data_IF_366228601157
#
_entry.id   IF_366228601157
#
_cell.length_a   1.000
_cell.length_b   1.000
_cell.length_c   1.000
_cell.angle_alpha   90.00
_cell.angle_beta   90.00
_cell.angle_gamma   90.00
#
_symmetry.space_group_name_H-M   'P 1'
#
loop_
_entity.id
_entity.type
_entity.pdbx_description
1 polymer ?
#
# COMPACT_ATOMS: atom_id res chain seq x y z
N UNK A 1 -5.25 -19.77 21.17
CA UNK A 1 -3.49 -19.84 21.81
C UNK A 1 -3.24 -19.01 20.72
N UNK A 2 -2.85 -17.97 20.45
CA UNK A 2 -1.97 -17.28 19.09
C UNK A 2 -0.62 -17.73 20.13
N UNK A 3 0.03 -19.01 19.49
CA UNK A 3 1.57 -18.74 19.79
C UNK A 3 2.41 -17.85 19.43
N UNK A 4 3.44 -17.21 20.55
CA UNK A 4 3.82 -16.24 20.31
C UNK A 4 5.11 -15.80 18.95
N UNK A 5 4.29 -16.00 17.94
CA UNK A 5 4.58 -15.58 16.85
C UNK A 5 5.58 -13.89 16.50
N UNK A 6 6.39 -14.07 16.76
CA UNK A 6 7.37 -13.29 16.66
C UNK A 6 7.66 -12.66 15.13
N UNK A 7 6.88 -11.33 14.96
CA UNK A 7 7.19 -10.63 14.05
C UNK A 7 8.38 -10.12 13.02
N UNK A 8 8.85 -10.61 12.34
CA UNK A 8 10.64 -9.99 11.88
C UNK A 8 10.47 -9.32 10.57
N UNK A 9 11.23 -8.08 10.72
CA UNK A 9 11.26 -7.61 9.17
C UNK A 9 13.03 -7.91 9.08
N UNK A 10 13.39 -7.88 7.69
CA UNK A 10 14.89 -7.65 7.36
C UNK A 10 14.22 -6.81 5.40
N UNK A 11 15.45 -6.34 5.41
CA UNK A 11 15.87 -5.20 4.24
C UNK A 11 16.35 -6.46 3.27
N UNK A 12 15.95 -6.86 1.76
CA UNK A 12 16.36 -7.69 1.26
C UNK A 12 17.59 -6.85 -0.25
N UNK A 13 18.35 -5.77 0.41
CA UNK A 13 19.32 -5.42 -0.30
C UNK A 13 18.61 -3.95 -1.34
N UNK A 14 17.34 -3.50 -0.86
CA UNK A 14 16.52 -2.38 -1.89
C UNK A 14 17.37 -1.80 -2.04
N UNK A 15 17.07 -0.96 -3.39
CA UNK A 15 17.95 0.07 -3.78
C UNK A 15 18.21 1.38 -2.78
N UNK A 16 16.94 1.59 -2.23
CA UNK A 16 16.76 2.61 -1.19
C UNK A 16 16.92 2.58 0.33
N UNK A 17 16.95 1.01 0.71
CA UNK A 17 16.84 0.37 1.89
C UNK A 17 15.32 0.65 2.85
N UNK A 18 15.64 0.35 4.18
CA UNK A 18 14.47 0.19 4.95
C UNK A 18 14.80 0.49 6.31
N UNK A 19 14.23 1.61 6.95
CA UNK A 19 14.83 2.14 8.55
C UNK A 19 13.61 1.61 9.05
N UNK A 20 13.71 1.05 10.57
CA UNK A 20 13.13 0.93 12.16
C UNK A 20 13.04 2.19 12.86
N UNK A 21 12.34 3.20 12.68
CA UNK A 21 12.19 4.55 13.68
C UNK A 21 13.53 5.26 13.37
N UNK A 22 14.53 5.26 14.05
CA UNK A 22 15.85 5.75 13.33
C UNK A 22 17.37 5.02 12.59
N UNK A 23 16.74 3.78 12.97
CA UNK A 23 18.04 2.56 12.39
C UNK A 23 17.76 2.05 10.72
N UNK A 24 18.86 2.36 10.25
CA UNK A 24 18.76 2.11 9.23
C UNK A 24 19.34 0.23 9.54
N UNK A 25 18.31 -0.67 8.64
CA UNK A 25 18.54 -2.15 8.51
C UNK A 25 19.82 -2.58 7.53
N UNK A 26 20.51 -3.25 7.98
CA UNK A 26 21.63 -4.20 7.15
C UNK A 26 20.68 -4.89 6.69
N UNK A 27 21.05 -5.15 4.95
CA UNK A 27 20.91 -6.17 4.32
C UNK A 27 20.37 -7.85 4.70
N UNK A 28 19.39 -8.48 4.44
CA UNK A 28 19.53 -10.00 4.90
C UNK A 28 20.01 -10.24 6.97
N UNK A 29 19.82 -8.76 7.59
CA UNK A 29 19.57 -9.20 8.94
C UNK A 29 18.02 -8.92 9.46
N UNK A 30 17.62 -10.15 10.46
CA UNK A 30 16.56 -10.13 10.97
C UNK A 30 16.56 -9.21 11.90
N UNK A 31 15.39 -7.84 12.21
CA UNK A 31 14.66 -7.32 13.49
C UNK A 31 13.78 -7.72 13.90
N UNK A 32 13.49 -7.63 15.27
CA UNK A 32 12.02 -7.91 15.55
C UNK A 32 11.67 -6.99 15.60
N UNK A 33 9.70 -7.23 15.40
CA UNK A 33 9.21 -6.36 15.00
C UNK A 33 8.08 -6.08 16.83
N UNK A 34 7.64 -5.35 16.91
CA UNK A 34 6.50 -4.66 18.27
C UNK A 34 5.80 -3.93 17.70
N UNK A 35 4.74 -4.06 18.53
CA UNK A 35 3.27 -3.27 17.73
C UNK A 35 3.75 -1.72 18.11
N UNK A 36 3.20 -1.46 16.70
CA UNK A 36 3.47 0.29 16.66
C UNK A 36 4.79 0.96 16.50
N UNK A 37 5.85 -0.20 16.14
CA UNK A 37 6.83 0.45 15.64
C UNK A 37 6.97 1.17 13.73
N UNK A 38 7.68 1.87 14.17
CA UNK A 38 7.93 3.00 12.40
C UNK A 38 8.80 2.56 12.27
N UNK A 39 8.45 2.43 10.82
CA UNK A 39 9.17 1.74 9.58
C UNK A 39 9.33 2.90 8.42
N UNK A 40 9.92 3.09 7.53
CA UNK A 40 10.33 4.05 6.50
C UNK A 40 10.66 2.75 5.79
N UNK A 41 9.98 3.20 4.61
CA UNK A 41 10.17 2.23 3.38
C UNK A 41 10.98 2.82 2.12
N UNK A 42 12.26 2.91 1.93
CA UNK A 42 12.48 4.29 1.01
C UNK A 42 12.14 5.41 2.10
N UNK A 43 10.99 6.25 1.21
CA UNK A 43 10.91 7.48 1.51
C UNK A 43 8.95 7.86 2.40
N UNK A 44 8.58 6.50 2.12
CA UNK A 44 7.11 5.57 2.62
C UNK A 44 7.40 5.73 4.39
N UNK A 45 6.64 5.93 5.05
CA UNK A 45 6.68 6.36 6.48
C UNK A 45 5.33 5.20 6.61
N UNK A 46 5.71 4.19 7.20
CA UNK A 46 4.70 3.10 7.83
C UNK A 46 4.77 3.29 9.45
N UNK A 47 3.83 1.92 10.05
CA UNK A 47 3.85 1.48 11.16
C UNK A 47 3.49 -0.18 11.05
N UNK A 48 4.05 -0.79 11.69
CA UNK A 48 3.67 -2.00 12.09
C UNK A 48 2.46 -1.77 12.64
N UNK A 49 1.37 -2.62 12.90
CA UNK A 49 0.68 -3.03 13.43
C UNK A 49 -0.52 -4.62 13.29
N UNK A 50 0.25 -5.49 14.46
CA UNK A 50 -0.96 -6.64 14.34
C UNK A 50 -2.48 -6.29 14.60
N UNK A 51 -2.66 -7.35 13.29
CA UNK A 51 -4.47 -7.64 13.29
C UNK A 51 -4.47 -8.90 13.87
N UNK A 52 -5.32 -8.37 14.79
CA UNK A 52 -6.33 -9.56 15.30
C UNK A 52 -7.45 -9.89 14.51
N UNK A 53 -6.80 -11.23 14.25
CA UNK A 53 -8.15 -11.87 13.26
C UNK A 53 -9.51 -11.53 14.06
N UNK A 54 -10.31 -11.18 13.02
CA UNK A 54 -12.00 -11.01 13.23
C UNK A 54 -12.25 -12.90 13.54
N UNK A 55 -12.63 -12.69 15.25
CA UNK A 55 -13.29 -13.62 15.52
C UNK A 55 -14.80 -14.03 14.91
N UNK A 56 -15.06 -15.13 14.28
CA UNK A 56 -16.21 -15.06 13.48
C UNK A 56 -17.45 -15.32 14.26
N UNK A 57 -17.72 -15.11 15.15
CA UNK A 57 -18.40 -14.25 16.23
C UNK A 57 -18.29 -12.74 16.82
N UNK A 58 -18.77 -11.78 15.82
CA UNK A 58 -20.01 -10.89 15.91
C UNK A 58 -19.86 -10.14 14.80
N UNK A 59 -21.42 -9.90 14.36
CA UNK A 59 -21.58 -9.27 13.51
C UNK A 59 -21.38 -7.78 13.09
N UNK A 60 -20.99 -7.65 11.76
CA UNK A 60 -20.86 -6.63 11.07
C UNK A 60 -21.02 -5.21 12.23
N UNK A 61 -19.99 -4.94 12.10
CA UNK A 61 -19.96 -3.11 12.75
C UNK A 61 -18.33 -2.71 13.05
N UNK A 62 -17.86 -2.80 11.62
CA UNK A 62 -16.67 -1.66 11.38
C UNK A 62 -16.60 -0.74 12.62
N UNK A 63 -15.95 -0.58 13.97
CA UNK A 63 -15.26 -0.11 14.46
C UNK A 63 -14.82 1.31 13.95
N UNK A 64 -15.44 2.01 13.47
CA UNK A 64 -15.20 3.53 12.59
C UNK A 64 -13.84 4.12 12.79
N UNK A 65 -14.09 4.06 10.90
CA UNK A 65 -12.94 4.63 10.48
C UNK A 65 -13.24 6.10 10.88
N UNK A 66 -12.37 6.39 11.67
CA UNK A 66 -11.49 7.68 12.12
C UNK A 66 -11.79 8.56 11.00
N UNK A 67 -12.98 9.48 10.36
CA UNK A 67 -12.85 10.50 9.41
C UNK A 67 -11.52 11.48 10.01
N UNK A 68 -9.99 11.29 9.31
CA UNK A 68 -9.25 12.20 9.35
C UNK A 68 -9.42 12.99 8.05
N UNK A 69 -10.04 14.14 8.14
CA UNK A 69 -10.29 14.94 7.26
C UNK A 69 -9.04 15.41 6.32
N UNK A 70 -8.34 14.79 5.20
CA UNK A 70 -7.82 15.38 4.09
C UNK A 70 -8.76 15.51 2.62
N UNK A 71 -9.25 16.54 2.73
CA UNK A 71 -9.94 16.54 1.45
C UNK A 71 -8.84 17.14 -0.01
N UNK A 72 -8.64 15.51 0.08
CA UNK A 72 -7.53 15.10 -1.21
C UNK A 72 -8.89 15.14 -2.30
N UNK A 73 -8.85 16.00 -3.15
CA UNK A 73 -9.95 15.97 -4.22
C UNK A 73 -8.66 15.31 -5.52
N UNK A 74 -8.77 13.19 -5.84
CA UNK A 74 -8.56 13.65 -7.14
C UNK A 74 -9.50 13.05 -8.13
N UNK A 75 -9.33 13.29 -9.36
CA UNK A 75 -10.68 13.42 -10.34
C UNK A 75 -10.44 11.98 -10.83
N UNK A 76 -11.34 10.85 -10.90
CA UNK A 76 -12.15 10.32 -11.39
C UNK A 76 -11.73 9.87 -12.49
N UNK A 77 -10.58 8.89 -13.25
CA UNK A 77 -10.58 8.08 -14.64
C UNK A 77 -11.64 7.13 -14.82
N UNK A 78 -12.67 7.58 -15.40
CA UNK A 78 -13.75 6.13 -16.11
C UNK A 78 -13.10 5.91 -16.88
N UNK A 79 -13.34 4.34 -16.69
CA UNK A 79 -12.87 3.42 -17.63
C UNK A 79 -13.91 2.65 -17.84
N UNK A 80 -14.24 2.15 -19.84
CA UNK A 80 -15.33 1.05 -19.64
C UNK A 80 -16.43 1.51 -21.36
N UNK A 81 -15.71 0.92 -22.26
CA UNK A 81 -16.59 -0.11 -22.76
C UNK A 81 -17.46 0.56 -24.16
N UNK A 82 -16.60 0.11 -25.75
CA UNK A 82 -17.90 -0.26 -26.93
C UNK A 82 -18.96 0.27 -27.08
N UNK A 83 -18.29 1.20 -28.26
CA UNK A 83 -19.94 1.19 -29.58
C UNK A 83 -18.85 0.89 -30.94
N UNK A 84 -19.27 0.40 -31.56
CA UNK A 84 -18.96 -0.03 -33.15
C UNK A 84 -19.72 1.13 -33.93
N UNK A 85 -19.46 1.90 -34.79
CA UNK A 85 -19.76 2.57 -35.61
C UNK A 85 -19.09 3.07 -36.52
N UNK A 86 -19.00 2.17 -37.66
CA UNK A 86 -18.13 2.84 -39.33
C UNK A 86 -19.03 4.27 -40.15
N UNK A 87 -18.08 4.81 -40.33
CA UNK A 87 -18.22 5.72 -41.38
C UNK A 87 -16.77 6.19 -41.14
N UNK A 88 -15.94 5.90 -42.72
CA UNK A 88 -15.22 6.13 -43.53
C UNK A 88 -14.36 7.75 -44.38
N UNK A 89 -13.71 7.80 -44.33
CA UNK A 89 -13.13 9.22 -45.19
C UNK A 89 -12.77 9.64 -44.93
N UNK A 90 -11.32 10.39 -44.96
CA UNK A 90 -10.41 10.66 -46.06
C UNK A 90 -8.79 10.99 -45.99
N UNK A 91 -8.44 10.95 -46.25
CA UNK A 91 -6.24 11.21 -47.00
C UNK A 91 -6.19 12.17 -46.16
N UNK A 92 -4.88 12.25 -45.76
CA UNK A 92 -3.92 13.44 -45.95
C UNK A 92 -2.57 13.14 -45.49
N UNK A 93 -1.50 13.30 -46.42
CA UNK A 93 0.05 13.22 -46.29
C UNK A 93 0.71 14.10 -46.03
N UNK A 94 1.66 14.31 -45.08
CA UNK A 94 2.84 14.69 -45.63
C UNK A 94 4.04 14.65 -44.45
N UNK A 95 4.86 14.38 -44.65
CA UNK A 95 6.41 13.98 -44.01
C UNK A 95 6.91 15.45 -44.23
N UNK A 96 8.06 15.17 -43.13
CA UNK A 96 9.06 16.87 -43.10
C UNK A 96 9.77 16.40 -42.04
#
# INVERSE_FOLDING_TARGET
CDADMEALVWDLGSMNGTRKGRLKLTPNVRYALSEGDSLVLADIPCQYVRWGGVSSQDDMKIPGCVKSGVKGTFPDAPGGKQGDADRGSKRGVNSG
#
